data_IF_301153307468
#
_entry.id   IF_301153307468
#
_cell.length_a   1.000
_cell.length_b   1.000
_cell.length_c   1.000
_cell.angle_alpha   90.00
_cell.angle_beta   90.00
_cell.angle_gamma   90.00
#
_symmetry.space_group_name_H-M   'P 1'
#
loop_
_entity.id
_entity.type
_entity.pdbx_description
1 polymer ?
#
# COMPACT_ATOMS: atom_id res chain seq x y z
N UNK A 1 6.21 -4.83 15.66
CA UNK A 1 4.86 -4.09 14.74
C UNK A 1 4.49 -3.04 15.38
N UNK A 2 4.52 -2.74 16.40
CA UNK A 2 4.40 -1.79 17.20
C UNK A 2 5.62 0.08 17.29
N UNK A 3 6.44 -0.46 16.68
CA UNK A 3 7.67 0.49 16.41
C UNK A 3 7.49 1.16 15.33
N UNK A 4 6.67 0.27 13.91
CA UNK A 4 6.82 0.47 12.73
C UNK A 4 5.36 1.53 12.66
N UNK A 5 4.57 1.33 13.35
CA UNK A 5 3.04 1.85 13.64
C UNK A 5 3.44 3.13 13.99
N UNK A 6 4.34 3.24 15.86
CA UNK A 6 4.89 4.48 15.96
C UNK A 6 5.26 5.36 14.70
N UNK A 7 6.19 5.08 13.89
CA UNK A 7 7.08 5.56 13.01
C UNK A 7 6.09 5.77 11.81
N UNK A 8 4.76 5.38 11.37
CA UNK A 8 3.90 5.81 10.38
C UNK A 8 4.54 4.74 9.11
N UNK A 9 5.14 3.30 9.48
CA UNK A 9 5.21 2.87 8.13
C UNK A 9 4.76 1.84 7.99
N UNK A 10 3.47 2.55 7.59
CA UNK A 10 2.20 1.61 7.61
C UNK A 10 1.99 0.48 6.17
N UNK A 11 3.22 0.74 5.25
CA UNK A 11 3.43 -0.16 4.40
C UNK A 11 3.98 -1.20 4.61
N UNK A 12 5.24 -0.95 5.17
CA UNK A 12 6.05 -1.98 6.03
C UNK A 12 5.14 -2.72 6.94
N UNK A 13 4.22 -2.64 7.67
CA UNK A 13 3.87 -2.97 8.62
C UNK A 13 2.40 -3.91 8.17
N UNK A 14 1.55 -3.40 6.86
CA UNK A 14 0.81 -3.98 5.91
C UNK A 14 1.56 -5.16 5.71
N UNK A 15 2.96 -5.58 4.66
CA UNK A 15 3.91 -6.17 4.81
C UNK A 15 3.95 -7.05 5.33
N UNK A 16 4.24 -6.74 7.02
CA UNK A 16 4.38 -7.91 8.05
C UNK A 16 2.95 -8.60 8.42
N UNK A 17 2.28 -8.16 8.06
CA UNK A 17 0.79 -8.20 8.10
C UNK A 17 0.34 -9.57 7.63
N UNK A 18 1.17 -10.10 6.34
CA UNK A 18 0.84 -10.37 5.38
C UNK A 18 1.57 -12.01 6.10
N UNK A 19 3.04 -11.35 6.36
CA UNK A 19 3.77 -12.89 6.84
C UNK A 19 3.23 -13.13 8.41
N UNK A 20 2.49 -12.53 9.19
CA UNK A 20 2.04 -13.15 10.56
C UNK A 20 0.53 -12.87 10.31
N UNK A 21 -0.18 -13.78 10.26
CA UNK A 21 -1.94 -13.56 10.02
C UNK A 21 -2.15 -14.21 11.37
N UNK A 22 -1.26 -14.40 12.80
CA UNK A 22 -1.67 -14.48 14.18
C UNK A 22 -2.71 -13.38 14.54
N UNK A 23 -3.64 -14.07 15.59
CA UNK A 23 -4.76 -13.17 16.15
C UNK A 23 -4.74 -11.90 16.58
N UNK A 24 -3.47 -11.94 17.98
CA UNK A 24 -3.09 -10.89 18.49
C UNK A 24 -2.61 -9.90 17.72
N UNK A 25 -2.58 -9.20 16.64
CA UNK A 25 -2.16 -8.18 16.00
C UNK A 25 -2.94 -7.79 15.05
N UNK A 26 -4.59 -8.25 15.13
CA UNK A 26 -5.56 -8.45 14.07
C UNK A 26 -5.75 -6.71 14.06
N UNK A 27 -5.87 -6.00 15.12
CA UNK A 27 -6.41 -4.32 15.13
C UNK A 27 -5.15 -4.05 13.84
N UNK A 28 -3.81 -4.01 14.84
CA UNK A 28 -2.79 -3.42 14.22
C UNK A 28 -2.46 -3.89 12.99
N UNK A 29 -3.24 -4.95 12.29
CA UNK A 29 -3.26 -5.52 10.46
C UNK A 29 -4.10 -4.59 9.94
N UNK A 30 -5.44 -4.15 10.96
CA UNK A 30 -6.48 -4.32 9.89
C UNK A 30 -5.68 -2.57 10.00
N UNK A 31 -5.63 -2.22 10.57
CA UNK A 31 -5.09 0.02 10.54
C UNK A 31 -4.21 -0.16 9.65
N UNK A 32 -3.15 -0.53 9.99
CA UNK A 32 -1.89 -0.69 8.55
C UNK A 32 -2.76 -1.11 6.93
N UNK A 33 -3.57 -1.86 6.67
CA UNK A 33 -4.08 -1.85 5.84
C UNK A 33 -4.87 -1.13 5.09
N UNK A 34 -5.98 -0.52 6.09
CA UNK A 34 -6.63 0.46 6.04
C UNK A 34 -5.56 2.07 5.40
N UNK A 35 -4.47 2.08 6.32
CA UNK A 35 -3.60 2.88 5.97
C UNK A 35 -2.76 3.03 4.78
N UNK A 36 -2.47 1.95 4.31
CA UNK A 36 -1.53 1.58 2.94
C UNK A 36 -2.49 1.96 2.31
N UNK A 37 -3.96 1.21 2.19
CA UNK A 37 -5.30 1.98 1.06
C UNK A 37 -5.27 3.07 1.20
N UNK A 38 -5.71 3.55 1.79
CA UNK A 38 -5.24 5.31 2.12
C UNK A 38 -4.16 6.39 1.36
N UNK A 39 -2.49 5.36 1.36
CA UNK A 39 -1.52 5.67 0.79
C UNK A 39 -1.86 5.92 -0.74
N UNK A 40 -2.27 4.50 -1.10
CA UNK A 40 -2.26 3.90 -2.61
C UNK A 40 -3.53 4.75 -3.20
N UNK A 41 -4.29 5.39 -2.75
CA UNK A 41 -5.82 6.16 -3.31
C UNK A 41 -4.90 7.25 -3.23
N UNK A 42 -4.35 8.10 -2.47
CA UNK A 42 -3.53 9.36 -2.38
C UNK A 42 -2.71 9.28 -3.31
N UNK A 43 -1.58 8.13 -3.71
CA UNK A 43 -0.87 8.37 -4.81
C UNK A 43 -1.43 8.18 -6.23
N UNK A 44 -2.94 7.78 -6.43
CA UNK A 44 -3.48 7.13 -7.48
C UNK A 44 -4.19 8.32 -7.75
N UNK A 45 -4.96 9.02 -6.89
CA UNK A 45 -5.28 10.35 -6.75
C UNK A 45 -4.64 11.52 -7.59
N UNK A 46 -3.25 11.77 -6.98
CA UNK A 46 -2.28 12.67 -8.24
C UNK A 46 -2.64 12.86 -9.56
N UNK A 47 -2.97 11.61 -10.32
CA UNK A 47 -3.25 11.45 -11.77
C UNK A 47 -4.76 12.27 -11.99
N UNK A 48 -6.09 12.90 -11.33
CA UNK A 48 -6.86 13.36 -11.34
C UNK A 48 -6.23 14.87 -11.56
N UNK A 49 -5.21 15.32 -11.42
CA UNK A 49 -4.97 16.52 -11.48
C UNK A 49 -3.79 16.36 -12.85
N UNK A 50 -3.12 15.84 -13.18
CA UNK A 50 -2.15 15.56 -14.56
C UNK A 50 -2.60 14.44 -15.53
N UNK A 51 -4.02 14.58 -16.33
CA UNK A 51 -4.86 13.23 -16.84
C UNK A 51 -3.36 12.76 -17.35
N UNK A 52 -2.54 13.21 -18.28
CA UNK A 52 -1.85 12.52 -19.62
C UNK A 52 -0.51 12.20 -18.62
N UNK A 53 -0.24 12.53 -17.68
CA UNK A 53 1.04 12.23 -17.21
C UNK A 53 0.90 11.21 -16.13
N UNK A 54 1.64 9.70 -16.04
CA UNK A 54 1.79 8.69 -15.24
C UNK A 54 2.66 9.64 -14.16
N UNK A 55 1.86 8.96 -12.72
CA UNK A 55 2.70 9.43 -11.54
C UNK A 55 3.73 8.54 -10.99
N UNK A 56 4.63 9.45 -10.62
CA UNK A 56 6.19 9.19 -11.09
C UNK A 56 5.84 9.08 -8.88
N UNK A 57 6.28 7.90 -8.77
CA UNK A 57 6.63 7.20 -7.43
C UNK A 57 8.39 6.88 -6.90
N UNK A 58 8.99 7.60 -5.89
CA UNK A 58 10.00 7.04 -5.51
C UNK A 58 10.58 5.35 -5.84
N UNK A 59 11.72 4.93 -5.93
CA UNK A 59 11.53 3.06 -5.96
C UNK A 59 11.32 2.41 -4.41
N UNK A 60 11.58 3.21 -3.48
CA UNK A 60 11.42 2.36 -2.15
C UNK A 60 9.78 2.53 -1.94
N UNK A 61 9.03 2.91 -2.27
CA UNK A 61 7.48 3.53 -1.77
C UNK A 61 6.89 2.47 -3.25
N UNK A 62 7.26 2.33 -4.43
CA UNK A 62 7.48 1.80 -5.02
C UNK A 62 7.09 0.07 -5.18
N UNK A 63 8.43 -0.13 -4.57
CA UNK A 63 8.80 -1.74 -4.48
C UNK A 63 7.51 -2.47 -3.34
N UNK A 64 7.57 -1.25 -2.46
CA UNK A 64 6.45 -1.75 -1.54
C UNK A 64 5.13 -1.59 -1.32
N UNK A 65 4.68 -0.84 -2.55
CA UNK A 65 3.32 -1.48 -3.23
C UNK A 65 3.22 -2.46 -3.62
N UNK A 66 3.95 -2.27 -4.91
CA UNK A 66 3.82 -3.75 -5.45
C UNK A 66 4.02 -5.26 -4.78
N UNK A 67 4.94 -5.42 -3.95
CA UNK A 67 5.36 -6.14 -2.71
C UNK A 67 3.96 -6.84 -2.12
N UNK A 68 3.30 -5.37 -1.71
CA UNK A 68 1.91 -5.46 -0.85
C UNK A 68 0.68 -5.88 -1.76
N UNK A 69 0.47 -5.48 -3.34
CA UNK A 69 -0.43 -5.96 -3.93
C UNK A 69 0.43 -7.58 -4.59
N UNK A 70 1.44 -7.94 -4.00
CA UNK A 70 1.67 -9.13 -4.67
C UNK A 70 1.30 -10.16 -3.78
N UNK A 71 1.12 -10.03 -2.57
CA UNK A 71 0.95 -11.13 -1.71
C UNK A 71 -0.28 -10.57 -1.12
N UNK A 72 -1.21 -9.54 -0.61
CA UNK A 72 -2.69 -9.59 -0.62
C UNK A 72 -3.61 -9.15 -1.53
N UNK A 73 -4.25 -10.29 -1.92
CA UNK A 73 -5.36 -10.60 -3.10
C UNK A 73 -6.30 -9.36 -3.23
N UNK A 74 -6.44 -9.05 -2.03
CA UNK A 74 -8.01 -8.05 -1.59
C UNK A 74 -7.56 -6.56 -2.63
N UNK A 75 -6.14 -6.04 -1.56
CA UNK A 75 -5.80 -4.98 -2.37
C UNK A 75 -5.21 -5.14 -4.18
N UNK A 76 -4.69 -6.32 -4.21
CA UNK A 76 -4.19 -6.79 -5.52
C UNK A 76 -5.51 -6.30 -6.74
N UNK A 77 -6.44 -6.71 -6.37
CA UNK A 77 -7.53 -7.40 -6.97
C UNK A 77 -8.29 -5.39 -7.46
N UNK A 78 -7.94 -4.44 -5.95
CA UNK A 78 -8.60 -3.34 -6.49
C UNK A 78 -7.70 -2.52 -7.28
N UNK A 79 -6.11 -2.79 -6.37
CA UNK A 79 -5.72 -1.44 -7.02
C UNK A 79 -4.18 -1.84 -8.22
N UNK A 80 -4.13 -2.93 -8.49
CA UNK A 80 -3.05 -3.27 -9.24
C UNK A 80 -3.22 -2.94 -11.04
N UNK A 81 -4.50 -2.84 -11.52
CA UNK A 81 -5.17 -2.33 -12.67
C UNK A 81 -4.58 -0.73 -12.85
N UNK A 82 -4.57 -0.09 -11.44
CA UNK A 82 -4.96 0.81 -11.89
C UNK A 82 -3.59 1.55 -11.68
N UNK A 83 -2.73 0.73 -10.64
CA UNK A 83 -1.45 0.93 -10.48
C UNK A 83 -0.49 0.92 -11.81
N UNK A 84 -0.50 -0.34 -12.84
CA UNK A 84 0.14 -0.40 -13.91
C UNK A 84 -0.23 0.48 -15.25
N UNK A 85 -1.68 1.23 -14.63
CA UNK A 85 -1.69 1.99 -15.87
C UNK A 85 -0.96 3.41 -15.47
N UNK A 86 -1.46 3.81 -14.13
CA UNK A 86 -0.88 5.45 -13.75
C UNK A 86 0.52 5.67 -13.31
N UNK A 87 0.90 4.59 -12.48
CA UNK A 87 2.16 4.68 -12.03
C UNK A 87 3.56 4.19 -13.48
N UNK A 88 4.46 4.84 -13.13
CA UNK A 88 5.58 4.44 -14.02
C UNK A 88 6.82 3.83 -13.58
#
# INVERSE_FOLDING_TARGET
MENLKKEGKFLELALLCQEHPESEYKEICGEAWSQASDQIDRILSEQASLPFLRVSVDEATRKKVEDLLSKNPELKEKYLPLWKKFVQ
#
